data_IF_696171072410
#
_entry.id   IF_696171072410
#
_cell.length_a   1.000
_cell.length_b   1.000
_cell.length_c   1.000
_cell.angle_alpha   90.00
_cell.angle_beta   90.00
_cell.angle_gamma   90.00
#
_symmetry.space_group_name_H-M   'P 1'
#
loop_
_entity.id
_entity.type
_entity.pdbx_description
1 polymer ?
#
# COMPACT_ATOMS: atom_id res chain seq x y z
N UNK A 1 36.81 -10.01 -2.35
CA UNK A 1 36.42 -8.93 -1.81
C UNK A 1 34.68 -8.37 -1.75
N UNK A 2 34.14 -9.16 -0.25
CA UNK A 2 32.21 -8.56 -0.55
C UNK A 2 32.34 -7.09 -0.42
N UNK A 3 31.93 -6.44 -1.33
CA UNK A 3 31.88 -5.21 -1.07
C UNK A 3 31.07 -4.29 0.38
N UNK A 4 31.85 -3.48 0.98
CA UNK A 4 31.08 -2.19 1.99
C UNK A 4 29.66 -2.46 1.94
N UNK A 5 29.29 -2.46 3.07
CA UNK A 5 27.25 -1.93 3.03
C UNK A 5 27.33 -1.02 2.73
N UNK A 6 26.57 -0.37 2.15
CA UNK A 6 26.50 0.76 1.42
C UNK A 6 25.10 1.27 2.48
N UNK A 7 24.96 2.71 3.54
CA UNK A 7 23.88 3.52 4.11
C UNK A 7 23.62 4.16 2.61
N UNK A 8 21.95 3.78 2.34
CA UNK A 8 21.05 4.66 2.05
C UNK A 8 19.41 4.48 2.34
N UNK A 9 18.69 5.76 1.88
CA UNK A 9 17.41 5.80 2.24
C UNK A 9 16.72 4.85 1.17
N UNK A 10 15.46 4.68 2.17
CA UNK A 10 14.97 3.72 1.28
C UNK A 10 14.16 4.49 0.05
N UNK A 11 14.12 5.54 -0.18
CA UNK A 11 13.59 5.96 -1.25
C UNK A 11 14.77 5.84 -2.42
N UNK A 12 16.22 5.32 -2.43
CA UNK A 12 17.22 5.21 -3.08
C UNK A 12 17.27 4.09 -3.80
N UNK A 13 16.54 2.74 -3.04
CA UNK A 13 15.98 1.72 -3.24
C UNK A 13 14.99 1.30 -4.15
N UNK A 14 13.82 2.23 -3.71
CA UNK A 14 12.15 1.90 -3.95
C UNK A 14 12.23 2.09 -6.13
N UNK A 15 11.61 1.29 -6.58
CA UNK A 15 11.76 1.32 -7.79
C UNK A 15 11.25 2.70 -8.75
N UNK A 16 12.28 3.10 -10.01
CA UNK A 16 12.08 4.17 -10.70
C UNK A 16 10.92 4.01 -11.29
N UNK A 17 9.27 4.29 -10.45
CA UNK A 17 8.49 4.67 -11.19
C UNK A 17 7.79 5.60 -10.05
N UNK A 18 6.73 6.02 -10.54
CA UNK A 18 6.08 7.19 -9.98
C UNK A 18 5.09 6.26 -8.82
N UNK A 19 4.95 6.78 -7.68
CA UNK A 19 4.24 6.50 -6.47
C UNK A 19 5.23 5.05 -6.17
N UNK A 20 6.55 4.99 -6.12
CA UNK A 20 6.89 4.17 -5.94
C UNK A 20 7.39 3.69 -4.18
N UNK A 21 7.16 4.60 -3.43
CA UNK A 21 7.28 5.06 -1.95
C UNK A 21 6.35 6.07 -1.92
N UNK A 22 5.22 5.51 -1.37
CA UNK A 22 4.05 6.30 -0.46
C UNK A 22 3.42 5.62 0.63
N UNK A 23 2.99 7.18 1.31
CA UNK A 23 2.29 6.14 2.77
C UNK A 23 0.93 6.41 2.30
N UNK A 24 0.15 5.63 3.85
CA UNK A 24 -1.20 5.10 3.23
C UNK A 24 -1.85 6.42 3.30
N UNK A 25 -3.30 6.19 2.36
CA UNK A 25 -4.50 7.25 2.65
C UNK A 25 -4.99 7.95 3.85
N UNK A 26 -4.18 8.10 4.59
CA UNK A 26 -4.57 8.22 6.07
C UNK A 26 -5.45 9.97 6.26
N UNK A 27 -6.09 9.92 7.58
CA UNK A 27 -6.94 11.14 7.74
C UNK A 27 -8.48 11.17 6.28
N UNK A 28 -8.70 11.95 5.97
CA UNK A 28 -10.02 12.13 5.23
C UNK A 28 -9.76 11.68 4.09
N UNK A 29 -8.80 10.96 3.62
CA UNK A 29 -8.82 10.62 2.01
C UNK A 29 -9.49 8.88 1.83
N UNK A 30 -9.55 8.43 3.61
CA UNK A 30 -10.11 7.02 3.23
C UNK A 30 -10.58 6.91 4.50
N UNK A 31 -11.83 6.95 4.58
CA UNK A 31 -12.71 6.79 5.69
C UNK A 31 -13.80 5.34 5.82
N UNK A 32 -14.33 5.06 6.65
CA UNK A 32 -15.09 4.13 6.88
C UNK A 32 -16.52 4.14 5.92
N UNK A 33 -16.92 5.54 5.75
CA UNK A 33 -18.17 5.48 4.84
C UNK A 33 -17.80 4.96 3.54
N UNK A 34 -16.46 5.53 3.14
CA UNK A 34 -15.96 5.28 1.77
C UNK A 34 -16.22 3.56 1.23
N UNK A 35 -16.44 2.98 2.33
CA UNK A 35 -16.39 0.79 2.25
C UNK A 35 -17.56 0.80 1.81
N UNK A 36 -17.31 0.12 0.99
CA UNK A 36 -17.95 -0.70 -0.42
C UNK A 36 -18.28 -2.05 0.73
N UNK A 37 -19.67 -3.14 -0.18
CA UNK A 37 -19.84 -4.57 0.01
C UNK A 37 -18.86 -5.12 -0.66
N UNK A 38 -18.41 -4.53 -1.55
CA UNK A 38 -17.26 -5.47 -2.83
C UNK A 38 -16.55 -4.42 -3.71
N UNK A 39 -15.47 -4.63 -4.31
CA UNK A 39 -14.76 -3.29 -5.14
C UNK A 39 -13.44 -4.04 -4.60
N UNK A 40 -12.67 -2.91 -5.12
CA UNK A 40 -10.99 -3.05 -4.85
C UNK A 40 -10.86 -3.36 -3.21
N UNK A 41 -9.95 -4.13 -2.32
CA UNK A 41 -9.78 -4.89 -1.57
C UNK A 41 -8.73 -3.61 -0.90
N UNK A 42 -9.43 -2.93 0.41
CA UNK A 42 -8.17 -2.20 1.49
C UNK A 42 -7.22 -3.03 1.87
N UNK A 43 -6.66 -3.21 2.17
CA UNK A 43 -5.23 -3.61 2.81
C UNK A 43 -5.34 -2.67 4.37
N UNK A 44 -5.94 -3.34 5.55
CA UNK A 44 -5.71 -2.47 6.72
C UNK A 44 -4.21 -2.93 7.84
N UNK A 45 -3.99 -2.65 9.04
CA UNK A 45 -3.35 -2.60 10.03
C UNK A 45 -3.50 -4.30 10.21
N UNK A 46 -4.78 -4.68 10.48
CA UNK A 46 -5.04 -6.33 10.66
C UNK A 46 -5.09 -7.09 9.83
N UNK A 47 -4.68 -6.61 8.39
CA UNK A 47 -4.45 -7.62 7.11
C UNK A 47 -2.96 -7.63 7.37
N UNK A 48 -1.68 -7.21 7.67
CA UNK A 48 -0.25 -6.89 8.03
C UNK A 48 0.09 -7.68 9.29
N UNK A 49 -0.46 -8.09 10.00
CA UNK A 49 0.07 -8.97 11.25
C UNK A 49 0.98 -10.54 10.92
N UNK A 50 1.44 -10.92 10.07
CA UNK A 50 1.94 -11.86 9.33
C UNK A 50 2.39 -11.57 8.18
N UNK A 51 4.03 -12.09 7.70
CA UNK A 51 5.00 -12.12 6.46
C UNK A 51 3.98 -11.88 5.36
N UNK A 52 2.72 -12.36 5.36
CA UNK A 52 2.53 -11.70 3.91
C UNK A 52 0.63 -11.14 4.22
N UNK A 53 0.06 -10.37 3.45
CA UNK A 53 -1.33 -9.58 3.24
C UNK A 53 -2.27 -10.47 3.48
N UNK A 54 -2.85 -11.11 4.41
CA UNK A 54 -4.04 -12.00 4.62
C UNK A 54 -5.30 -11.55 5.43
N UNK A 55 -6.28 -12.54 5.19
CA UNK A 55 -7.57 -12.08 6.19
C UNK A 55 -8.56 -11.42 5.43
N UNK A 56 -9.69 -10.83 6.36
CA UNK A 56 -10.64 -10.37 6.15
C UNK A 56 -10.04 -8.85 5.51
N UNK A 57 -10.68 -8.48 4.01
CA UNK A 57 -10.45 -7.50 3.81
C UNK A 57 -12.15 -6.71 3.72
N UNK A 58 -11.94 -5.12 3.46
CA UNK A 58 -12.95 -4.17 3.45
C UNK A 58 -12.98 -3.66 1.87
N UNK A 59 -13.94 -3.12 1.39
CA UNK A 59 -13.50 -3.19 -0.01
C UNK A 59 -13.93 -1.20 -0.53
N UNK A 60 -13.68 -0.51 -1.26
CA UNK A 60 -13.85 0.60 -1.82
C UNK A 60 -14.30 0.21 -3.08
N UNK A 61 -15.18 1.20 -3.77
CA UNK A 61 -16.07 1.32 -5.15
C UNK A 61 -14.71 1.15 -5.62
N UNK A 62 -14.84 1.27 -7.24
CA UNK A 62 -13.41 1.19 -8.35
C UNK A 62 -12.91 2.76 -8.24
N UNK A 63 -13.95 3.58 -8.66
CA UNK A 63 -14.01 4.91 -8.97
C UNK A 63 -12.97 5.53 -7.56
N UNK A 64 -13.10 4.91 -5.82
CA UNK A 64 -12.78 5.14 -5.00
C UNK A 64 -11.04 5.31 -5.13
N UNK A 65 -10.98 4.06 -5.58
CA UNK A 65 -9.63 3.17 -5.53
C UNK A 65 -9.21 4.04 -6.80
N UNK A 66 -9.39 4.61 -7.61
CA UNK A 66 -9.05 5.30 -8.76
C UNK A 66 -8.45 6.96 -8.22
N UNK A 67 -9.70 7.13 -7.15
CA UNK A 67 -8.97 8.79 -6.56
C UNK A 67 -7.89 8.58 -5.43
N UNK A 68 -7.71 6.97 -5.00
CA UNK A 68 -6.57 6.58 -4.30
C UNK A 68 -5.40 6.01 -5.14
N UNK A 69 -5.27 6.40 -6.23
CA UNK A 69 -4.13 5.56 -7.44
C UNK A 69 -2.73 6.15 -6.86
N UNK A 70 -2.21 6.77 -5.84
CA UNK A 70 -0.91 6.90 -5.61
C UNK A 70 -1.01 5.55 -4.46
N UNK A 71 -1.73 5.18 -4.04
CA UNK A 71 -1.97 4.41 -2.67
C UNK A 71 -2.45 2.54 -3.11
N UNK A 72 -2.07 2.42 -4.84
CA UNK A 72 -2.10 1.10 -5.12
C UNK A 72 -1.15 0.39 -5.39
N UNK A 73 -1.03 -0.82 -4.43
CA UNK A 73 -0.05 -2.20 -4.01
C UNK A 73 -0.42 -2.78 -5.23
N UNK A 74 0.92 -3.07 -5.26
CA UNK A 74 1.02 -4.30 -6.71
C UNK A 74 1.53 -5.99 -6.31
N UNK A 75 1.84 -6.38 -6.65
CA UNK A 75 2.29 -8.09 -6.45
C UNK A 75 4.11 -7.49 -6.26
N UNK A 76 4.86 -7.87 -5.42
CA UNK A 76 5.95 -7.68 -5.48
C UNK A 76 6.39 -6.19 -4.52
N UNK A 77 4.85 -5.42 -4.40
CA UNK A 77 5.20 -4.18 -3.31
C UNK A 77 5.58 -4.65 -1.75
N UNK A 78 5.99 -4.15 -1.31
CA UNK A 78 6.29 -4.20 0.41
C UNK A 78 5.42 -3.11 0.82
N UNK A 79 4.38 -3.64 2.06
CA UNK A 79 3.47 -3.00 3.08
C UNK A 79 4.02 -2.68 4.17
N UNK A 80 4.00 -1.99 5.38
CA UNK A 80 4.46 -1.82 6.51
C UNK A 80 3.53 -0.88 7.46
#
# INVERSE_FOLDING_TARGET
>A
MAGEWQEVTVGHIAAAVRNALVGGPFGSNLVTRDYAPSGVPVIRGQNMGGRWVAGEFVFVSDAKADALEANIARPGDIVS
#
